data_IF_777626349336
#
_entry.id   IF_777626349336
#
_cell.length_a   1.000
_cell.length_b   1.000
_cell.length_c   1.000
_cell.angle_alpha   90.00
_cell.angle_beta   90.00
_cell.angle_gamma   90.00
#
_symmetry.space_group_name_H-M   'P 1'
#
loop_
_entity.id
_entity.type
_entity.pdbx_description
1 polymer ?
#
# COMPACT_ATOMS: atom_id res chain seq x y z
N UNK A 1 1.00 -15.40 -41.45
CA UNK A 1 0.82 -13.95 -41.21
C UNK A 1 -0.36 -13.90 -39.41
N UNK A 2 0.58 -14.37 -38.02
CA UNK A 2 -0.13 -13.74 -37.37
C UNK A 2 0.85 -13.78 -36.45
N UNK A 3 1.36 -12.30 -36.18
CA UNK A 3 2.28 -11.81 -35.04
C UNK A 3 1.47 -10.26 -34.62
N UNK A 4 0.74 -10.01 -34.06
CA UNK A 4 0.60 -8.47 -33.61
C UNK A 4 -0.87 -8.29 -32.44
N UNK A 5 -0.87 -9.05 -31.93
CA UNK A 5 -2.05 -9.07 -31.27
C UNK A 5 -1.47 -9.43 -28.92
N UNK A 6 -0.21 -9.67 -28.84
CA UNK A 6 0.10 -9.87 -27.63
C UNK A 6 0.57 -8.98 -26.75
N UNK A 7 1.08 -7.35 -27.52
CA UNK A 7 2.09 -6.85 -26.88
C UNK A 7 0.84 -4.90 -26.90
N UNK A 8 -0.11 -5.48 -26.90
CA UNK A 8 -0.67 -4.74 -26.26
C UNK A 8 -1.99 -4.48 -24.81
N UNK A 9 -1.86 -6.07 -24.69
CA UNK A 9 -2.34 -7.25 -23.48
C UNK A 9 -1.42 -6.68 -21.94
N UNK A 10 -0.30 -6.86 -22.12
CA UNK A 10 1.14 -7.12 -21.41
C UNK A 10 1.46 -5.53 -21.00
N UNK A 11 1.39 -4.72 -21.32
CA UNK A 11 1.46 -3.19 -21.61
C UNK A 11 0.64 -2.56 -19.89
N UNK A 12 -0.71 -2.79 -20.68
CA UNK A 12 -1.63 -2.51 -19.49
C UNK A 12 -1.94 -3.29 -18.33
N UNK A 13 -1.14 -4.51 -18.07
CA UNK A 13 -1.23 -5.21 -16.86
C UNK A 13 0.27 -4.62 -16.08
N UNK A 14 0.81 -4.22 -16.83
CA UNK A 14 2.07 -3.60 -15.67
C UNK A 14 1.72 -2.22 -15.51
N UNK A 15 1.02 -1.21 -16.19
CA UNK A 15 0.63 -0.07 -15.67
C UNK A 15 -0.57 -0.39 -14.73
N UNK A 16 -0.93 -1.01 -14.76
CA UNK A 16 -2.20 -1.57 -13.69
C UNK A 16 -1.48 -1.97 -12.22
N UNK A 17 -0.94 -2.86 -12.30
CA UNK A 17 0.40 -2.95 -10.96
C UNK A 17 1.03 -2.11 -10.16
N UNK A 18 1.65 -0.82 -11.63
CA UNK A 18 1.63 0.07 -10.69
C UNK A 18 1.02 1.19 -10.40
N UNK A 19 -0.01 1.41 -10.99
CA UNK A 19 -1.14 2.43 -10.53
C UNK A 19 -1.62 1.14 -8.88
N UNK A 20 -1.71 0.28 -9.16
CA UNK A 20 -2.62 -0.49 -7.86
C UNK A 20 -1.11 -0.54 -6.57
N UNK A 21 0.07 -0.47 -6.89
CA UNK A 21 1.23 0.06 -6.03
C UNK A 21 1.07 1.61 -5.43
N UNK A 22 1.02 2.51 -6.29
CA UNK A 22 0.61 3.59 -6.02
C UNK A 22 -0.37 4.14 -4.81
N UNK A 23 -1.34 3.41 -5.56
CA UNK A 23 -2.78 3.50 -4.82
C UNK A 23 -2.53 2.86 -3.50
N UNK A 24 -1.79 1.95 -3.14
CA UNK A 24 -1.71 1.24 -1.99
C UNK A 24 -0.44 2.29 -1.20
N UNK A 25 0.38 2.85 -1.74
CA UNK A 25 1.25 3.73 -0.45
C UNK A 25 0.71 4.91 -0.46
N UNK A 26 -0.57 5.27 -1.17
CA UNK A 26 -1.29 6.82 -1.03
C UNK A 26 -2.42 6.30 0.11
N UNK A 27 -3.31 5.19 0.06
CA UNK A 27 -3.74 4.56 1.30
C UNK A 27 -3.29 4.51 3.00
N UNK A 28 -2.07 3.73 2.36
CA UNK A 28 -1.00 3.49 3.60
C UNK A 28 -0.82 4.99 4.36
N UNK A 29 -0.44 5.98 3.26
CA UNK A 29 0.07 7.10 3.55
C UNK A 29 -1.31 7.87 4.02
N UNK A 30 -2.16 8.18 3.91
CA UNK A 30 -3.49 8.81 4.19
C UNK A 30 -3.90 8.39 5.47
N UNK A 31 -4.63 7.29 5.78
CA UNK A 31 -4.40 6.67 6.93
C UNK A 31 -3.51 7.29 8.32
N UNK A 32 -2.25 6.95 7.69
CA UNK A 32 -1.37 7.47 8.95
C UNK A 32 -1.50 8.99 9.15
N UNK A 33 -2.06 9.58 8.60
CA UNK A 33 -2.13 11.17 8.25
C UNK A 33 -3.43 11.03 9.05
N UNK A 34 -4.28 10.90 9.28
CA UNK A 34 -5.76 10.62 9.84
C UNK A 34 -5.66 10.06 11.15
N UNK A 35 -4.93 9.15 11.60
CA UNK A 35 -4.65 8.95 13.00
C UNK A 35 -3.77 9.97 13.70
N UNK A 36 -3.17 10.71 12.85
CA UNK A 36 -1.99 12.00 13.36
C UNK A 36 -3.32 13.10 13.49
N UNK A 37 -3.93 13.33 12.84
CA UNK A 37 -5.58 14.20 13.21
C UNK A 37 -6.18 13.83 13.84
N UNK A 38 -6.70 12.72 14.41
CA UNK A 38 -7.37 12.07 15.56
C UNK A 38 -6.46 12.77 17.12
N UNK A 39 -5.42 12.17 16.82
CA UNK A 39 -4.75 12.58 18.17
C UNK A 39 -4.54 13.87 18.50
N UNK A 40 -4.35 15.20 16.97
CA UNK A 40 -4.33 16.29 17.55
C UNK A 40 -5.53 17.24 17.68
N UNK A 41 -6.98 16.37 17.16
CA UNK A 41 -8.03 17.06 17.83
C UNK A 41 -8.51 16.54 18.88
N UNK A 42 -7.98 15.33 19.42
CA UNK A 42 -8.17 14.95 20.94
C UNK A 42 -7.61 16.07 21.73
N UNK A 43 -6.15 16.47 21.68
CA UNK A 43 -5.56 17.13 22.21
C UNK A 43 -5.98 18.66 22.65
N UNK A 44 -6.75 19.14 20.86
CA UNK A 44 -7.46 20.59 21.09
C UNK A 44 -8.84 20.42 21.79
N UNK A 45 -9.17 19.24 22.29
CA UNK A 45 -10.89 19.14 22.42
C UNK A 45 -10.36 19.71 23.80
N UNK A 46 -11.21 20.96 24.91
CA UNK A 46 -10.97 21.22 26.11
C UNK A 46 -11.95 19.96 27.14
N UNK A 47 -11.29 19.39 28.43
CA UNK A 47 -12.01 18.41 29.23
C UNK A 47 -13.04 18.89 29.43
N UNK A 48 -14.43 18.02 28.74
CA UNK A 48 -15.43 18.77 29.07
C UNK A 48 -16.71 17.27 29.43
N UNK A 49 -17.18 17.19 30.18
CA UNK A 49 -17.90 15.65 30.13
C UNK A 49 -18.82 15.29 29.01
N UNK A 50 -19.38 16.25 28.35
CA UNK A 50 -20.15 16.21 26.92
C UNK A 50 -19.04 15.31 25.83
N UNK A 51 -17.97 15.82 25.94
CA UNK A 51 -17.05 15.41 24.59
C UNK A 51 -16.66 13.87 25.52
N UNK A 52 -16.13 13.45 26.54
CA UNK A 52 -15.39 11.93 27.22
C UNK A 52 -15.70 10.85 26.13
N UNK A 53 -17.19 10.52 25.41
CA UNK A 53 -17.74 9.91 24.80
C UNK A 53 -16.89 9.75 23.45
N UNK A 54 -16.58 10.75 22.88
CA UNK A 54 -16.20 11.22 21.67
C UNK A 54 -15.09 10.87 21.33
N UNK A 55 -14.08 11.68 22.99
CA UNK A 55 -12.66 11.38 23.07
C UNK A 55 -12.56 10.08 22.91
N UNK A 56 -13.18 9.21 23.42
CA UNK A 56 -13.20 7.68 23.60
C UNK A 56 -12.92 6.75 22.45
N UNK A 57 -14.04 7.42 21.67
CA UNK A 57 -14.28 6.63 20.54
C UNK A 57 -13.19 6.87 19.41
N UNK A 58 -12.58 8.14 19.31
CA UNK A 58 -11.45 8.89 18.37
C UNK A 58 -10.61 8.05 19.00
N UNK A 59 -10.14 7.81 20.45
CA UNK A 59 -8.99 7.08 20.65
C UNK A 59 -8.81 6.08 20.19
N UNK A 60 -9.92 4.94 19.70
CA UNK A 60 -10.14 3.69 19.64
C UNK A 60 -10.17 3.75 18.11
N UNK A 61 -10.17 4.50 17.24
CA UNK A 61 -10.50 4.82 16.35
C UNK A 61 -8.13 4.65 15.83
N UNK A 62 -8.09 6.09 16.15
CA UNK A 62 -6.89 6.41 16.34
C UNK A 62 -5.48 4.93 16.85
N UNK A 63 -6.54 4.06 17.67
CA UNK A 63 -5.54 3.07 18.48
C UNK A 63 -5.64 1.80 17.02
N UNK A 64 -7.18 1.92 16.83
CA UNK A 64 -6.93 0.61 15.79
C UNK A 64 -6.69 1.32 14.47
N UNK A 65 -6.52 2.38 14.02
CA UNK A 65 -5.65 2.38 12.70
C UNK A 65 -3.96 2.53 12.87
N UNK A 66 -3.22 2.88 14.11
CA UNK A 66 -2.13 2.82 14.61
C UNK A 66 -1.66 1.27 14.83
N UNK A 67 -2.22 0.09 15.53
CA UNK A 67 -2.57 -1.26 15.50
C UNK A 67 -2.33 -2.36 13.71
N UNK A 68 -3.40 -1.72 13.10
CA UNK A 68 -3.58 -2.46 12.12
C UNK A 68 -2.89 -1.80 10.90
N UNK A 69 -2.31 -0.26 10.76
CA UNK A 69 -1.91 0.16 9.77
C UNK A 69 -2.08 -0.41 8.52
N UNK A 70 -3.49 0.47 7.55
CA UNK A 70 -3.87 -0.20 7.05
C UNK A 70 -3.68 -0.38 5.57
N UNK A 71 -2.61 -1.53 5.30
CA UNK A 71 -1.54 -1.80 3.88
C UNK A 71 -3.06 -2.30 3.19
N UNK A 72 -2.96 -2.01 2.17
CA UNK A 72 -3.16 -3.08 1.42
C UNK A 72 -2.35 -4.44 1.26
N UNK A 73 -3.21 -5.39 1.31
CA UNK A 73 -2.65 -6.61 1.27
C UNK A 73 -3.52 -7.38 0.13
N UNK A 74 -2.28 -7.62 -0.59
CA UNK A 74 -3.25 -8.76 -1.96
C UNK A 74 -3.17 -10.45 -1.09
N UNK A 75 -4.39 -10.49 -0.37
CA UNK A 75 -4.62 -11.76 0.32
C UNK A 75 -3.82 -12.50 1.36
N UNK A 76 -3.20 -11.45 1.96
CA UNK A 76 -2.12 -12.00 3.24
C UNK A 76 -0.95 -12.00 2.88
N UNK A 77 -0.59 -11.97 1.85
CA UNK A 77 0.36 -12.90 1.10
C UNK A 77 1.35 -11.43 1.01
N UNK A 78 0.92 -10.52 0.37
CA UNK A 78 1.77 -9.48 -0.11
C UNK A 78 1.43 -8.33 0.53
N UNK A 79 2.19 -7.26 0.82
CA UNK A 79 1.40 -5.90 0.85
C UNK A 79 1.71 -5.32 -0.57
N UNK A 80 0.71 -4.25 -1.50
CA UNK A 80 0.81 -4.07 -2.22
C UNK A 80 1.14 -2.33 -2.28
N UNK A 81 3.00 -2.56 -2.55
CA UNK A 81 3.59 -1.45 -2.12
C UNK A 81 4.71 -1.56 -2.99
N UNK A 82 5.39 -0.13 -2.83
CA UNK A 82 6.42 -0.29 -3.96
C UNK A 82 7.75 -1.18 -3.80
N UNK A 83 7.52 -1.87 -2.40
CA UNK A 83 8.64 -3.02 -2.04
C UNK A 83 7.97 -3.86 -3.03
N UNK A 84 6.77 -4.20 -3.43
CA UNK A 84 6.53 -5.71 -3.89
C UNK A 84 6.72 -6.01 -5.45
N UNK A 85 6.83 -4.18 -6.26
CA UNK A 85 7.58 -3.88 -7.06
C UNK A 85 8.52 -4.26 -7.50
N UNK A 86 9.64 -3.81 -6.25
CA UNK A 86 11.20 -4.09 -6.67
C UNK A 86 11.57 -5.39 -6.37
N UNK A 87 10.64 -6.53 -5.67
CA UNK A 87 10.97 -7.65 -5.73
C UNK A 87 10.46 -8.42 -6.96
N UNK A 88 9.87 -8.22 -7.87
CA UNK A 88 8.93 -8.40 -8.86
C UNK A 88 10.19 -7.91 -10.23
N UNK A 89 10.48 -6.95 -9.90
CA UNK A 89 11.79 -6.47 -10.84
C UNK A 89 13.05 -7.23 -10.61
N UNK A 90 13.48 -7.47 -9.04
CA UNK A 90 14.55 -8.07 -8.96
C UNK A 90 14.36 -9.63 -9.37
N UNK A 91 13.12 -10.24 -8.69
CA UNK A 91 12.84 -11.54 -9.86
C UNK A 91 13.31 -11.84 -11.09
N UNK A 92 12.60 -10.90 -12.04
CA UNK A 92 13.02 -11.08 -13.37
C UNK A 92 14.40 -10.51 -13.33
N UNK A 93 14.85 -9.93 -12.97
CA UNK A 93 16.52 -9.47 -13.19
C UNK A 93 17.23 -10.62 -12.91
N UNK A 94 17.03 -11.31 -12.18
CA UNK A 94 17.74 -12.68 -11.41
C UNK A 94 17.77 -13.57 -12.42
N UNK A 95 16.44 -14.02 -12.80
CA UNK A 95 16.62 -14.81 -13.72
C UNK A 95 17.02 -14.47 -15.31
N UNK A 96 16.96 -13.04 -15.60
CA UNK A 96 17.83 -13.04 -17.05
C UNK A 96 19.36 -13.03 -16.65
N UNK A 97 19.51 -12.77 -15.53
CA UNK A 97 20.89 -13.12 -14.93
C UNK A 97 21.85 -14.43 -15.10
N UNK A 98 20.80 -15.66 -14.42
CA UNK A 98 21.03 -16.88 -14.63
C UNK A 98 20.65 -17.56 -15.97
N UNK A 99 19.73 -17.12 -16.54
CA UNK A 99 20.03 -17.41 -18.13
C UNK A 99 20.75 -16.93 -18.98
N UNK A 100 21.25 -15.81 -18.93
CA UNK A 100 22.81 -15.28 -19.60
C UNK A 100 24.01 -16.47 -19.47
N UNK A 101 24.06 -16.30 -17.77
CA UNK A 101 25.22 -17.04 -17.55
C UNK A 101 25.46 -18.64 -18.23
N UNK A 102 23.62 -18.89 -18.19
CA UNK A 102 24.09 -20.86 -18.74
C UNK A 102 24.19 -20.61 -20.43
N UNK A 103 23.66 -19.36 -20.85
CA UNK A 103 23.67 -19.28 -22.29
C UNK A 103 25.19 -19.04 -22.78
N UNK A 104 26.11 -18.55 -22.03
CA UNK A 104 27.22 -18.34 -22.42
C UNK A 104 28.07 -19.13 -21.80
#
# INVERSE_FOLDING_TARGET
MQGKAAGGKFSKTKILLVVLAAAGDYVSSEANKTSAICYKVINKIPISSKYDVIKEELKLIAQQTLCRNPRLSAFGFFTVNFTMMGFIVTSITSYIIISIQFLI
#
